data_IF_066099972593
#
_entry.id   IF_066099972593
#
_cell.length_a   1.000
_cell.length_b   1.000
_cell.length_c   1.000
_cell.angle_alpha   90.00
_cell.angle_beta   90.00
_cell.angle_gamma   90.00
#
_symmetry.space_group_name_H-M   'P 1'
#
loop_
_entity.id
_entity.type
_entity.pdbx_description
1 polymer ?
#
# COMPACT_ATOMS: atom_id res chain seq x y z
N UNK A 1 -61.31 -38.57 -13.25
CA UNK A 1 -60.38 -38.61 -14.03
C UNK A 1 -60.35 -37.02 -14.48
N UNK A 2 -59.11 -36.38 -14.08
CA UNK A 2 -58.48 -35.66 -14.01
C UNK A 2 -56.80 -36.00 -15.26
N UNK A 3 -57.22 -35.61 -16.41
CA UNK A 3 -56.27 -35.96 -17.88
C UNK A 3 -54.80 -35.37 -17.21
N UNK A 4 -53.85 -35.75 -17.14
CA UNK A 4 -52.55 -34.92 -16.65
C UNK A 4 -51.86 -34.45 -18.34
N UNK A 5 -51.53 -33.06 -18.16
CA UNK A 5 -51.14 -32.47 -18.96
C UNK A 5 -49.93 -32.72 -19.63
N UNK A 6 -49.55 -32.97 -20.95
CA UNK A 6 -47.99 -33.15 -21.58
C UNK A 6 -46.89 -32.40 -21.44
N UNK A 7 -46.14 -32.52 -20.78
CA UNK A 7 -44.82 -31.78 -20.59
C UNK A 7 -43.94 -31.40 -21.57
N UNK A 8 -43.82 -29.74 -21.53
CA UNK A 8 -43.44 -28.67 -23.05
C UNK A 8 -41.74 -29.44 -22.93
N UNK A 9 -41.38 -29.78 -24.36
CA UNK A 9 -40.17 -30.20 -24.71
C UNK A 9 -39.43 -28.90 -24.90
N UNK A 10 -38.28 -28.60 -24.22
CA UNK A 10 -37.21 -27.43 -24.46
C UNK A 10 -36.82 -27.44 -26.15
N UNK A 11 -36.57 -26.20 -26.40
CA UNK A 11 -36.41 -25.86 -28.03
C UNK A 11 -34.77 -26.26 -27.53
N UNK A 12 -34.55 -26.94 -29.17
CA UNK A 12 -32.80 -27.10 -28.83
C UNK A 12 -32.19 -26.14 -30.13
N UNK A 13 -31.68 -25.13 -29.33
CA UNK A 13 -30.63 -24.06 -30.08
C UNK A 13 -29.78 -24.60 -31.40
N UNK A 14 -30.65 -23.93 -32.24
CA UNK A 14 -29.06 -24.49 -33.24
C UNK A 14 -27.71 -23.96 -33.09
N UNK A 15 -26.63 -24.66 -33.85
CA UNK A 15 -25.16 -24.19 -33.55
C UNK A 15 -25.09 -22.61 -34.24
N UNK A 16 -24.41 -21.64 -33.89
CA UNK A 16 -24.45 -20.79 -34.30
C UNK A 16 -23.05 -20.67 -34.94
N UNK A 17 -23.05 -20.49 -36.52
CA UNK A 17 -22.07 -20.06 -37.24
C UNK A 17 -20.35 -19.62 -36.46
N UNK A 18 -19.55 -20.12 -36.34
CA UNK A 18 -18.29 -19.37 -36.06
C UNK A 18 -17.73 -18.67 -36.82
N UNK A 19 -17.66 -17.47 -37.34
CA UNK A 19 -17.17 -16.87 -38.69
C UNK A 19 -15.56 -16.35 -37.44
N UNK A 20 -14.25 -16.75 -37.94
CA UNK A 20 -13.17 -16.48 -37.43
C UNK A 20 -12.92 -15.40 -37.85
N UNK A 21 -12.79 -14.48 -37.21
CA UNK A 21 -12.20 -13.05 -37.48
C UNK A 21 -10.31 -12.95 -37.10
N UNK A 22 -9.65 -13.80 -37.86
CA UNK A 22 -8.71 -13.29 -38.08
C UNK A 22 -8.04 -11.77 -37.40
N UNK A 23 -7.70 -11.59 -35.98
CA UNK A 23 -7.57 -10.50 -36.19
C UNK A 23 -6.22 -10.03 -36.54
N UNK A 24 -5.61 -9.13 -37.06
CA UNK A 24 -4.23 -9.00 -38.00
C UNK A 24 -3.38 -8.40 -36.45
N UNK A 25 -2.09 -9.20 -36.41
CA UNK A 25 -1.18 -8.93 -35.73
C UNK A 25 -0.67 -7.81 -35.93
N UNK A 26 -0.82 -6.94 -35.29
CA UNK A 26 -0.43 -5.55 -34.60
C UNK A 26 1.27 -6.06 -34.42
N UNK A 27 1.57 -5.64 -35.43
CA UNK A 27 3.24 -5.33 -34.62
C UNK A 27 3.37 -4.40 -33.82
N UNK A 28 3.35 -4.38 -33.02
CA UNK A 28 4.26 -3.48 -31.64
C UNK A 28 5.34 -2.78 -32.00
N UNK A 29 5.57 -1.88 -32.93
CA UNK A 29 6.92 -1.00 -32.35
C UNK A 29 6.97 -0.75 -31.21
N UNK A 30 8.17 -0.73 -30.74
CA UNK A 30 8.37 -0.69 -29.01
C UNK A 30 8.88 0.85 -29.63
N UNK A 31 8.48 1.63 -29.60
CA UNK A 31 8.65 3.32 -29.12
C UNK A 31 9.45 3.30 -28.05
N UNK A 32 10.85 3.82 -28.41
CA UNK A 32 11.19 4.01 -27.44
C UNK A 32 11.03 4.96 -26.29
N UNK A 33 11.19 4.21 -24.81
CA UNK A 33 10.85 4.49 -23.76
C UNK A 33 11.17 6.27 -23.28
N UNK A 34 9.95 6.68 -23.23
CA UNK A 34 9.79 8.33 -22.88
C UNK A 34 10.34 8.33 -21.50
N UNK A 35 11.61 8.76 -21.19
CA UNK A 35 11.98 9.39 -19.80
C UNK A 35 11.50 10.60 -19.80
N UNK A 36 11.10 11.11 -18.44
CA UNK A 36 11.02 12.20 -17.84
C UNK A 36 9.34 13.01 -18.38
N UNK A 37 8.92 13.90 -18.40
CA UNK A 37 7.52 14.70 -18.54
C UNK A 37 6.54 15.01 -17.51
N UNK A 38 5.12 15.33 -17.40
CA UNK A 38 4.33 15.32 -16.95
C UNK A 38 3.30 13.93 -17.77
N UNK A 39 2.88 13.08 -16.36
CA UNK A 39 1.90 12.23 -16.44
C UNK A 39 0.63 12.47 -16.24
N UNK A 40 -0.59 12.73 -17.03
CA UNK A 40 -1.54 13.21 -16.43
C UNK A 40 -2.78 12.23 -16.21
N UNK A 41 -3.24 11.86 -15.28
CA UNK A 41 -4.68 10.84 -15.39
C UNK A 41 -5.83 11.44 -14.92
N UNK A 42 -7.00 11.00 -15.39
CA UNK A 42 -8.02 11.66 -14.53
C UNK A 42 -8.23 10.11 -13.79
N UNK A 43 -8.65 10.48 -12.89
CA UNK A 43 -8.68 9.41 -11.53
C UNK A 43 -9.84 9.90 -11.08
N UNK A 44 -10.68 8.59 -10.77
CA UNK A 44 -12.05 8.36 -10.08
C UNK A 44 -11.78 8.57 -8.98
N UNK A 45 -12.84 9.67 -8.36
CA UNK A 45 -13.49 9.80 -7.11
C UNK A 45 -12.04 10.45 -6.26
N UNK A 46 -12.91 11.48 -5.29
CA UNK A 46 -12.06 12.90 -4.85
C UNK A 46 -11.52 12.64 -3.52
N UNK A 47 -10.45 13.36 -3.22
CA UNK A 47 -9.79 12.95 -1.87
C UNK A 47 -10.68 13.20 -0.74
N UNK A 48 -10.61 12.92 0.19
CA UNK A 48 -11.65 12.76 0.71
C UNK A 48 -10.38 12.66 2.56
N UNK A 49 -9.51 12.86 2.51
CA UNK A 49 -8.90 12.78 3.68
C UNK A 49 -7.00 12.64 3.00
N UNK A 50 -7.04 13.21 3.45
CA UNK A 50 -5.03 12.84 3.03
C UNK A 50 -4.39 11.67 4.07
N UNK A 51 -5.27 11.50 5.22
CA UNK A 51 -4.83 9.91 5.88
C UNK A 51 -5.31 8.96 5.57
N UNK A 52 -4.58 8.32 4.63
CA UNK A 52 -5.39 6.72 4.16
C UNK A 52 -6.11 5.93 5.13
N UNK A 53 -5.96 6.06 6.54
CA UNK A 53 -6.68 4.78 7.23
C UNK A 53 -7.69 5.46 7.60
N UNK A 54 -8.52 6.58 7.34
CA UNK A 54 -9.62 7.28 7.39
C UNK A 54 -10.69 7.07 6.72
N UNK A 55 -10.28 6.79 5.29
CA UNK A 55 -11.40 6.87 4.46
C UNK A 55 -10.63 5.89 3.54
N UNK A 56 -12.13 5.26 2.80
CA UNK A 56 -12.06 4.31 1.87
C UNK A 56 -11.69 5.30 0.34
N UNK A 57 -11.28 5.65 0.65
CA UNK A 57 -11.84 6.63 -1.20
C UNK A 57 -10.83 6.56 -1.59
N UNK A 58 -10.83 6.43 -3.11
CA UNK A 58 -9.53 5.88 -4.01
C UNK A 58 -9.35 7.38 -4.21
N UNK A 59 -9.66 8.00 -4.16
CA UNK A 59 -8.82 9.86 -4.10
C UNK A 59 -7.81 9.80 -3.53
N UNK A 60 -8.27 9.44 -1.96
CA UNK A 60 -7.43 9.66 -1.14
C UNK A 60 -6.15 8.41 -1.48
N UNK A 61 -6.60 7.26 -1.56
CA UNK A 61 -5.35 6.28 -1.84
C UNK A 61 -4.77 6.25 -2.71
N UNK A 62 -4.83 7.19 -3.80
CA UNK A 62 -3.83 7.68 -5.26
C UNK A 62 -3.04 8.62 -4.86
N UNK A 63 -3.19 9.96 -3.93
CA UNK A 63 -2.72 10.74 -3.42
C UNK A 63 -1.39 9.58 -2.38
N UNK A 64 -1.72 9.08 -1.25
CA UNK A 64 -0.99 8.24 -0.60
C UNK A 64 -0.49 7.43 -1.31
N UNK A 65 -0.66 6.47 -2.15
CA UNK A 65 0.34 5.42 -3.09
C UNK A 65 1.76 6.17 -4.13
N UNK A 66 1.18 7.60 -4.39
CA UNK A 66 2.14 8.31 -4.79
C UNK A 66 3.23 9.03 -3.96
N UNK A 67 2.64 9.30 -2.36
CA UNK A 67 3.95 10.02 -1.62
C UNK A 67 4.56 9.27 -0.54
N UNK A 68 3.42 8.13 -0.41
CA UNK A 68 3.72 7.19 0.92
C UNK A 68 4.10 6.19 0.88
N UNK A 69 5.13 5.63 1.59
CA UNK A 69 5.68 4.17 0.98
C UNK A 69 5.02 3.01 2.60
N UNK A 70 5.28 1.59 2.68
CA UNK A 70 4.78 0.83 3.70
C UNK A 70 6.47 0.48 3.58
N UNK A 71 6.79 -0.38 4.95
CA UNK A 71 7.44 -1.51 5.34
C UNK A 71 8.15 -2.29 4.01
N UNK A 72 6.91 -2.99 3.99
CA UNK A 72 6.51 -3.75 2.71
C UNK A 72 5.50 -3.78 1.70
N UNK A 73 5.56 -3.89 0.20
CA UNK A 73 4.37 -3.72 -0.97
C UNK A 73 4.23 -5.18 -1.33
N UNK A 74 3.03 -5.01 -1.97
CA UNK A 74 2.39 -6.17 -2.67
C UNK A 74 3.69 -6.22 -4.06
N UNK A 75 4.50 -7.51 -4.53
CA UNK A 75 4.74 -7.86 -5.93
C UNK A 75 3.64 -8.32 -6.73
N UNK A 76 4.07 -7.99 -8.29
CA UNK A 76 2.69 -8.07 -9.19
C UNK A 76 2.24 -9.32 -9.33
N UNK A 77 2.76 -10.70 -8.16
CA UNK A 77 1.89 -11.58 -8.31
C UNK A 77 1.10 -11.88 -7.25
N UNK A 78 1.05 -10.53 -6.44
CA UNK A 78 0.44 -10.40 -5.45
C UNK A 78 0.69 -10.93 -4.02
N UNK A 79 2.15 -11.30 -3.92
CA UNK A 79 3.10 -11.79 -3.13
C UNK A 79 3.09 -10.60 -1.87
N UNK A 80 4.23 -10.54 -0.96
CA UNK A 80 4.38 -9.26 -0.04
C UNK A 80 6.22 -9.44 0.27
N UNK A 81 6.62 -8.38 -0.57
CA UNK A 81 8.41 -8.14 -0.61
C UNK A 81 8.42 -7.08 0.32
N UNK A 82 9.78 -6.93 0.68
CA UNK A 82 10.48 -6.07 1.60
C UNK A 82 10.18 -4.08 0.51
N UNK A 83 10.08 -3.55 0.94
CA UNK A 83 10.36 -1.92 0.61
C UNK A 83 11.20 -1.11 1.20
N UNK A 84 11.22 -0.56 2.34
CA UNK A 84 11.30 0.12 3.31
C UNK A 84 12.67 -0.84 4.43
N UNK A 85 11.78 -2.16 4.55
CA UNK A 85 13.27 -3.25 5.16
C UNK A 85 14.48 -3.69 4.13
N UNK A 86 15.16 -3.85 5.05
CA UNK A 86 16.88 -4.53 4.28
C UNK A 86 16.66 -5.90 4.46
N UNK A 87 16.41 -6.18 5.80
CA UNK A 87 16.10 -8.13 6.20
C UNK A 87 15.34 -7.82 7.44
N UNK A 88 15.13 -8.76 7.50
CA UNK A 88 14.46 -9.74 8.65
C UNK A 88 14.39 -11.11 8.95
N UNK A 89 14.49 -11.53 10.06
CA UNK A 89 14.45 -12.58 10.84
C UNK A 89 13.62 -13.02 12.17
N UNK A 90 12.98 -14.31 12.11
CA UNK A 90 12.39 -15.19 13.07
C UNK A 90 12.98 -15.75 14.09
N UNK A 91 12.54 -16.02 15.48
CA UNK A 91 13.05 -16.73 16.80
C UNK A 91 12.48 -17.94 15.88
N UNK A 92 13.12 -19.19 16.64
CA UNK A 92 12.50 -20.83 16.17
C UNK A 92 11.09 -21.07 16.92
N UNK A 93 10.93 -20.27 17.80
CA UNK A 93 9.33 -20.15 18.40
C UNK A 93 8.85 -18.87 17.93
N UNK A 94 8.83 -18.50 16.71
CA UNK A 94 8.46 -17.25 16.28
C UNK A 94 7.60 -16.44 17.49
N UNK A 95 8.33 -16.17 18.65
CA UNK A 95 7.87 -15.12 19.26
C UNK A 95 8.56 -13.94 19.16
N UNK A 96 10.12 -13.90 18.67
CA UNK A 96 10.61 -12.55 18.60
C UNK A 96 10.69 -12.60 17.17
N UNK A 97 10.90 -11.18 15.91
CA UNK A 97 11.25 -10.85 14.73
C UNK A 97 11.50 -9.82 14.98
N UNK A 98 12.31 -9.86 14.17
CA UNK A 98 13.95 -8.75 14.25
C UNK A 98 13.88 -8.24 12.84
N UNK A 99 13.77 -6.83 12.45
CA UNK A 99 13.66 -6.20 11.72
C UNK A 99 15.00 -5.38 11.30
N UNK A 100 15.51 -5.02 10.28
CA UNK A 100 16.27 -4.18 9.85
C UNK A 100 16.08 -3.00 8.65
N UNK A 101 15.94 -1.56 8.94
CA UNK A 101 15.93 -0.69 7.74
C UNK A 101 16.76 -0.77 7.18
N UNK A 102 16.41 -0.09 5.84
CA UNK A 102 17.16 0.19 4.70
C UNK A 102 18.13 1.28 4.99
N UNK A 103 19.36 1.42 5.34
CA UNK A 103 20.21 2.85 4.97
C UNK A 103 19.58 3.92 4.49
N UNK A 104 19.94 5.55 5.13
CA UNK A 104 19.90 6.71 4.44
C UNK A 104 18.42 7.22 3.82
N UNK A 105 16.97 5.95 3.69
CA UNK A 105 16.18 7.18 3.44
C UNK A 105 15.94 7.89 4.24
N UNK A 106 15.33 8.91 3.72
CA UNK A 106 14.91 10.43 3.99
C UNK A 106 13.38 10.61 3.65
N UNK A 107 12.30 11.11 4.74
CA UNK A 107 11.19 11.16 3.87
C UNK A 107 11.49 12.63 3.44
N UNK A 108 10.67 13.29 2.78
CA UNK A 108 10.50 14.63 1.94
C UNK A 108 11.17 15.90 2.50
N UNK A 109 10.76 16.01 3.34
CA UNK A 109 11.52 17.22 3.84
C UNK A 109 12.96 17.03 4.63
N UNK A 110 13.90 15.98 4.55
CA UNK A 110 15.32 15.48 4.63
C UNK A 110 15.06 14.53 6.13
N UNK A 111 13.88 14.53 6.84
CA UNK A 111 14.42 13.89 7.83
C UNK A 111 14.90 12.38 7.21
N UNK A 112 15.33 11.79 8.64
CA UNK A 112 16.02 10.49 8.14
C UNK A 112 14.88 9.71 8.57
N UNK A 113 14.65 8.70 7.88
CA UNK A 113 13.42 7.37 8.33
C UNK A 113 14.57 6.54 9.43
N UNK A 114 13.78 6.72 10.72
CA UNK A 114 14.58 5.45 11.96
C UNK A 114 13.11 4.56 12.57
N UNK A 115 13.54 3.71 13.02
CA UNK A 115 12.64 2.73 14.03
C UNK A 115 11.75 3.72 14.87
N UNK A 116 11.94 4.77 15.49
CA UNK A 116 10.95 6.08 16.20
C UNK A 116 10.06 6.34 15.33
N UNK A 117 10.26 6.83 13.79
CA UNK A 117 9.04 6.57 12.86
C UNK A 117 8.35 5.76 12.85
N UNK A 118 8.96 3.96 12.84
CA UNK A 118 8.40 3.37 12.80
C UNK A 118 7.46 3.12 14.00
N UNK A 119 7.96 3.17 14.89
CA UNK A 119 7.15 2.58 16.32
C UNK A 119 5.71 3.79 16.11
N UNK A 120 6.56 4.91 16.36
CA UNK A 120 5.33 5.89 16.25
C UNK A 120 4.13 6.13 15.37
N UNK A 121 4.40 5.53 13.98
CA UNK A 121 3.88 5.34 13.09
C UNK A 121 2.69 3.96 13.41
N UNK A 122 3.20 2.84 13.61
CA UNK A 122 2.91 1.62 13.70
C UNK A 122 1.66 1.77 14.89
N UNK A 123 2.02 2.62 15.99
CA UNK A 123 1.37 2.66 17.47
C UNK A 123 0.29 3.25 16.49
N UNK A 124 0.28 4.93 15.83
CA UNK A 124 -1.27 5.70 15.56
C UNK A 124 -1.88 5.05 14.56
N UNK A 125 -1.46 4.00 13.98
CA UNK A 125 -2.01 2.57 13.02
C UNK A 125 -2.66 1.57 13.58
N UNK A 126 -2.40 1.15 14.95
CA UNK A 126 -2.78 -0.28 15.09
C UNK A 126 -4.23 -0.27 15.43
N UNK A 127 -5.14 0.59 15.20
CA UNK A 127 -6.28 0.23 15.63
C UNK A 127 -7.41 0.00 14.30
N UNK A 128 -6.94 0.39 13.74
CA UNK A 128 -7.00 1.47 12.06
C UNK A 128 -6.59 0.01 10.91
N UNK A 129 -5.30 -0.51 11.17
CA UNK A 129 -5.13 -1.71 10.29
C UNK A 129 -5.41 -2.78 10.78
N UNK A 130 -6.64 -3.60 9.85
CA UNK A 130 -6.88 -4.76 10.64
C UNK A 130 -5.84 -5.78 11.05
N UNK A 131 -4.91 -6.27 10.21
CA UNK A 131 -4.06 -7.10 10.43
C UNK A 131 -3.45 -6.79 12.04
N UNK A 132 -2.58 -6.03 12.04
CA UNK A 132 -2.02 -4.99 12.96
C UNK A 132 -2.39 -4.75 14.53
N UNK A 133 -3.75 -4.74 14.09
CA UNK A 133 -4.82 -4.51 15.39
C UNK A 133 -4.71 -6.06 15.98
N UNK A 134 -4.95 -7.35 15.00
CA UNK A 134 -5.73 -9.00 15.26
C UNK A 134 -4.14 -9.16 15.61
N UNK A 135 -2.96 -8.82 14.85
CA UNK A 135 -1.69 -9.47 15.92
C UNK A 135 -0.80 -9.10 16.97
N UNK A 136 -1.36 -7.68 17.15
CA UNK A 136 -1.03 -7.23 18.56
C UNK A 136 -1.63 -7.46 19.60
N UNK A 137 -3.18 -7.54 19.13
CA UNK A 137 -4.27 -7.76 20.23
C UNK A 137 -4.41 -9.51 20.43
N UNK A 138 -3.94 -10.38 19.53
CA UNK A 138 -4.21 -12.07 19.63
C UNK A 138 -2.76 -12.67 19.89
N UNK A 139 -2.26 -12.12 19.84
CA UNK A 139 -0.74 -13.01 19.60
C UNK A 139 0.57 -11.91 20.34
N UNK A 140 0.72 -10.34 20.41
CA UNK A 140 1.12 -9.92 21.37
C UNK A 140 0.84 -9.18 22.55
N UNK A 141 1.08 -7.96 22.14
CA UNK A 141 0.75 -7.18 23.87
C UNK A 141 -0.52 -7.00 24.31
N UNK A 142 -1.55 -7.35 23.71
CA UNK A 142 -2.77 -7.66 24.17
C UNK A 142 -3.28 -5.82 23.89
N UNK A 143 -3.61 -5.59 25.49
CA UNK A 143 -4.06 -4.30 26.18
C UNK A 143 -2.83 -3.88 26.88
N UNK A 144 -1.89 -3.97 26.65
CA UNK A 144 -0.55 -3.25 26.66
C UNK A 144 -0.61 -2.39 26.09
N UNK A 145 1.02 -1.64 26.99
CA UNK A 145 1.75 -0.66 25.88
C UNK A 145 2.70 -1.11 24.23
N UNK A 146 2.33 -0.37 23.65
CA UNK A 146 2.49 -0.36 22.18
C UNK A 146 4.32 -1.03 22.07
N UNK A 147 5.21 -0.43 23.10
CA UNK A 147 6.47 -0.36 23.32
C UNK A 147 6.71 -2.04 23.31
N UNK A 148 5.93 -2.84 24.27
CA UNK A 148 5.88 -4.44 24.70
C UNK A 148 5.74 -5.22 23.04
N UNK A 149 5.03 -4.96 22.46
CA UNK A 149 4.68 -5.19 21.25
C UNK A 149 5.71 -4.77 20.11
N UNK A 150 6.25 -3.50 20.06
CA UNK A 150 7.18 -3.29 19.01
C UNK A 150 8.27 -2.53 19.85
N UNK A 151 9.85 -3.13 20.21
CA UNK A 151 11.00 -2.84 20.64
C UNK A 151 11.70 -1.94 19.86
N UNK A 152 12.11 -0.62 20.38
CA UNK A 152 12.87 0.28 19.30
C UNK A 152 14.60 -0.35 19.99
N UNK A 153 15.64 -1.11 18.66
CA UNK A 153 17.03 -1.19 19.31
C UNK A 153 17.67 -0.16 19.16
N UNK A 154 17.68 0.35 18.02
CA UNK A 154 18.22 1.43 17.10
C UNK A 154 17.77 2.09 16.30
N UNK A 155 18.18 3.27 15.55
CA UNK A 155 17.44 3.76 14.25
C UNK A 155 17.53 2.98 13.57
N UNK A 156 17.80 2.09 13.15
CA UNK A 156 17.98 0.77 12.18
C UNK A 156 16.67 -0.69 12.70
N UNK A 157 17.66 -0.77 13.62
CA UNK A 157 16.64 -2.20 13.42
C UNK A 157 15.34 -2.17 14.78
N UNK A 158 14.49 -2.57 14.99
CA UNK A 158 13.62 -2.89 16.03
C UNK A 158 13.32 -4.64 15.52
N UNK A 159 12.30 -4.60 16.59
CA UNK A 159 11.56 -6.07 17.19
C UNK A 159 10.11 -5.97 17.30
N UNK A 160 9.29 -6.86 16.28
CA UNK A 160 8.28 -7.33 17.18
C UNK A 160 7.93 -8.71 18.07
N UNK A 161 7.35 -8.45 19.15
CA UNK A 161 7.76 -9.49 20.31
C UNK A 161 6.36 -9.88 20.20
N UNK A 162 5.90 -11.22 20.08
CA UNK A 162 4.59 -12.11 20.60
C UNK A 162 4.45 -12.77 21.86
N UNK A 163 3.51 -13.17 21.97
CA UNK A 163 2.97 -14.00 23.38
C UNK A 163 2.84 -15.69 22.69
N UNK A 164 2.20 -15.61 21.34
CA UNK A 164 2.00 -16.81 20.61
C UNK A 164 2.41 -16.69 19.36
N UNK A 165 3.18 -17.41 18.82
CA UNK A 165 3.08 -17.64 17.44
C UNK A 165 2.36 -18.06 16.48
N UNK A 166 2.44 -16.82 15.38
CA UNK A 166 1.95 -16.47 14.00
C UNK A 166 2.23 -16.32 12.52
N UNK A 167 2.12 -16.81 11.73
CA UNK A 167 2.54 -16.55 10.31
C UNK A 167 2.14 -15.11 9.71
N UNK A 168 1.39 -14.26 10.37
CA UNK A 168 0.68 -13.12 9.99
C UNK A 168 1.88 -11.84 10.27
N UNK A 169 3.05 -11.89 10.56
CA UNK A 169 3.84 -10.71 10.94
C UNK A 169 3.80 -9.73 9.89
N UNK A 170 4.39 -10.35 8.76
CA UNK A 170 4.51 -9.13 7.80
C UNK A 170 3.13 -8.73 6.91
N UNK A 171 2.38 -9.33 6.93
CA UNK A 171 1.45 -9.29 6.85
C UNK A 171 0.58 -7.75 7.63
N UNK A 172 0.99 -7.59 9.07
CA UNK A 172 0.54 -7.09 10.06
C UNK A 172 1.22 -5.52 9.84
N UNK A 173 2.30 -5.92 9.05
CA UNK A 173 3.21 -4.69 9.02
C UNK A 173 3.32 -3.92 7.88
N UNK A 174 3.06 -4.71 6.49
CA UNK A 174 2.76 -5.10 5.62
C UNK A 174 1.34 -4.30 4.94
N UNK A 175 1.24 -4.19 3.18
CA UNK A 175 0.32 -3.63 2.57
C UNK A 175 -1.26 -4.03 3.35
N UNK A 176 -1.82 -3.52 3.40
CA UNK A 176 -3.82 -3.89 3.93
C UNK A 176 -4.91 -3.03 2.81
N UNK A 177 -4.25 -2.77 2.11
CA UNK A 177 -4.66 -1.54 0.84
C UNK A 177 -4.33 -0.20 1.15
N UNK A 178 -4.90 0.37 2.28
CA UNK A 178 -4.78 1.49 2.67
C UNK A 178 -3.84 2.35 4.33
N UNK A 179 -2.94 1.05 4.60
CA UNK A 179 -1.91 0.94 5.28
C UNK A 179 -1.13 -0.50 5.93
N UNK A 180 -0.50 -0.52 6.35
CA UNK A 180 0.22 0.66 6.76
C UNK A 180 1.20 1.40 6.04
N UNK A 181 1.04 2.63 6.17
CA UNK A 181 2.25 3.61 5.49
C UNK A 181 3.03 4.42 6.55
N UNK A 182 4.62 4.64 6.27
CA UNK A 182 5.32 5.47 7.03
C UNK A 182 4.90 6.83 6.85
N UNK A 183 4.87 7.49 7.67
CA UNK A 183 5.01 9.18 8.24
C UNK A 183 6.10 9.56 8.85
N UNK A 184 6.28 11.00 8.96
CA UNK A 184 7.20 11.33 10.06
C UNK A 184 6.04 11.62 11.40
N UNK A 185 6.26 11.02 12.78
CA UNK A 185 5.78 11.07 13.76
C UNK A 185 5.11 12.00 14.49
N UNK A 186 5.47 13.39 14.04
CA UNK A 186 5.21 14.67 14.42
C UNK A 186 4.00 15.23 13.54
N UNK A 187 3.74 14.62 12.37
CA UNK A 187 2.67 14.63 11.72
C UNK A 187 1.37 14.11 12.28
N UNK A 188 1.37 13.14 13.45
CA UNK A 188 0.54 12.75 14.35
C UNK A 188 0.13 13.54 15.31
N UNK A 189 1.25 14.20 15.92
CA UNK A 189 0.85 15.13 16.90
C UNK A 189 0.31 16.37 16.72
N UNK A 190 0.07 16.93 16.01
CA UNK A 190 -0.45 18.44 14.79
C UNK A 190 -1.63 17.73 14.59
N UNK A 191 -1.94 16.39 13.80
CA UNK A 191 -3.36 16.33 13.05
C UNK A 191 -4.61 15.53 14.17
N UNK A 192 -4.97 15.95 14.55
CA UNK A 192 -6.19 14.79 15.33
C UNK A 192 -6.57 13.93 14.10
N UNK A 193 -6.88 12.45 14.94
CA UNK A 193 -7.73 11.68 13.23
C UNK A 193 -8.67 11.96 12.21
N UNK A 194 -9.38 13.63 12.91
CA UNK A 194 -10.59 13.44 11.89
C UNK A 194 -10.08 14.99 11.08
N UNK A 195 -9.12 15.60 11.56
CA UNK A 195 -8.09 16.89 10.65
C UNK A 195 -7.54 16.24 9.46
N UNK A 196 -7.57 16.01 8.47
CA UNK A 196 -6.80 16.08 7.19
C UNK A 196 -6.15 17.88 7.04
N UNK A 197 -6.60 18.72 7.46
CA UNK A 197 -7.09 19.66 6.90
C UNK A 197 -5.70 21.07 6.12
N UNK A 198 -4.66 20.25 6.48
CA UNK A 198 -3.39 21.34 6.35
C UNK A 198 -2.44 20.66 5.29
N UNK A 199 -3.29 19.53 4.90
CA UNK A 199 -2.56 18.81 3.62
C UNK A 199 -2.02 17.15 3.83
N UNK A 200 -1.14 16.63 3.26
CA UNK A 200 -0.64 15.13 3.07
C UNK A 200 0.11 15.28 4.12
N UNK A 201 0.20 14.13 4.90
CA UNK A 201 1.76 13.38 5.56
C UNK A 201 2.79 13.42 4.54
N UNK A 202 4.06 13.98 5.37
CA UNK A 202 4.90 13.57 4.89
C UNK A 202 5.84 12.79 4.75
N UNK A 203 6.16 12.07 3.40
CA UNK A 203 6.58 10.31 3.19
C UNK A 203 7.45 10.52 2.67
N UNK A 204 7.63 9.03 2.70
CA UNK A 204 9.45 8.37 1.61
C UNK A 204 9.31 7.88 0.24
N UNK A 205 7.48 8.42 -0.15
CA UNK A 205 7.65 7.98 -1.82
C UNK A 205 8.34 8.80 -2.65
N UNK A 206 7.93 8.22 -4.28
CA UNK A 206 8.63 8.55 -5.27
C UNK A 206 8.59 10.67 -5.64
N UNK A 207 7.34 10.80 -5.26
CA UNK A 207 6.56 11.99 -5.33
C UNK A 207 6.08 12.97 -4.06
N UNK A 208 6.62 14.20 -4.67
CA UNK A 208 5.83 15.21 -3.04
C UNK A 208 4.54 15.76 -3.61
N UNK A 209 3.93 16.00 -2.79
CA UNK A 209 2.90 16.96 -2.71
C UNK A 209 2.72 18.04 -3.07
N UNK A 210 2.12 18.89 -4.28
CA UNK A 210 2.17 20.10 -4.11
C UNK A 210 1.22 20.88 -4.08
N UNK A 211 -0.31 20.22 -5.20
CA UNK A 211 -1.49 21.77 -5.17
C UNK A 211 -2.54 20.37 -5.35
N UNK A 212 -3.37 20.82 -4.22
CA UNK A 212 -4.77 20.32 -4.21
C UNK A 212 -5.93 21.50 -4.83
N UNK A 213 -6.58 21.34 -5.94
CA UNK A 213 -7.46 22.11 -6.25
C UNK A 213 -9.16 21.21 -6.15
N UNK A 214 -9.78 21.31 -5.03
CA UNK A 214 -11.06 20.14 -4.21
C UNK A 214 -11.54 20.23 -6.15
N UNK A 215 -11.88 19.11 -6.60
CA UNK A 215 -13.08 19.20 -7.72
C UNK A 215 -12.52 19.48 -9.53
N UNK A 216 -11.50 19.92 -9.37
CA UNK A 216 -10.75 19.59 -10.21
C UNK A 216 -9.43 18.84 -10.17
N UNK A 217 -8.54 19.29 -9.85
CA UNK A 217 -7.36 18.31 -9.78
C UNK A 217 -6.41 18.33 -8.89
N UNK A 218 -5.68 17.76 -8.43
CA UNK A 218 -3.86 17.94 -7.67
C UNK A 218 -2.79 17.35 -8.28
N UNK A 219 -1.45 17.30 -7.73
CA UNK A 219 -0.47 17.71 -8.59
C UNK A 219 0.50 16.96 -7.67
N UNK A 220 1.33 16.45 -7.86
CA UNK A 220 3.24 16.37 -7.50
C UNK A 220 4.17 16.35 -8.15
N UNK A 221 5.27 16.27 -7.60
CA UNK A 221 6.61 16.68 -8.45
C UNK A 221 7.67 15.21 -8.07
N UNK A 222 8.79 15.41 -8.72
CA UNK A 222 9.23 14.07 -8.36
C UNK A 222 10.57 14.51 -6.93
N UNK A 223 10.10 13.48 -6.41
CA UNK A 223 11.33 13.84 -5.00
C UNK A 223 12.82 13.15 -5.34
N UNK A 224 13.85 14.42 -5.31
CA UNK A 224 15.19 14.12 -5.93
C UNK A 224 15.86 12.91 -5.45
N UNK A 225 16.28 13.13 -3.87
CA UNK A 225 16.32 12.11 -3.10
C UNK A 225 15.20 10.89 -2.86
N UNK A 226 14.77 10.55 -3.57
CA UNK A 226 14.01 9.46 -3.63
C UNK A 226 14.83 8.25 -3.83
N UNK A 227 14.62 7.11 -3.05
CA UNK A 227 15.23 5.94 -2.64
C UNK A 227 15.18 5.20 -3.43
N UNK A 228 14.64 4.16 -4.63
CA UNK A 228 14.12 3.07 -5.05
C UNK A 228 14.37 2.11 -4.50
N UNK A 229 13.79 0.78 -4.00
CA UNK A 229 14.15 -0.66 -3.50
C UNK A 229 15.38 -1.18 -5.11
N UNK A 230 16.15 -1.63 -4.82
CA UNK A 230 17.52 -2.00 -5.98
C UNK A 230 16.62 -3.52 -6.59
N UNK A 231 15.83 -4.07 -5.68
CA UNK A 231 15.48 -5.32 -6.83
C UNK A 231 14.44 -4.77 -7.61
N UNK A 232 14.00 -4.83 -8.90
CA UNK A 232 13.15 -4.45 -9.67
C UNK A 232 12.08 -4.82 -9.26
N UNK A 233 10.53 -3.57 -8.86
CA UNK A 233 9.54 -4.24 -8.64
C UNK A 233 8.76 -4.66 -9.50
N UNK A 234 8.71 -6.21 -9.51
CA UNK A 234 7.98 -7.30 -10.46
C UNK A 234 7.15 -6.28 -11.57
N UNK A 235 7.51 -6.30 -12.59
CA UNK A 235 7.09 -5.23 -13.29
C UNK A 235 5.56 -4.45 -13.56
N UNK A 236 5.13 -4.05 -12.46
CA UNK A 236 4.13 -2.92 -13.26
C UNK A 236 4.52 -1.97 -13.80
N UNK A 237 4.85 -2.61 -15.55
CA UNK A 237 4.41 -1.88 -16.61
C UNK A 237 3.10 -1.29 -16.62
N UNK A 238 2.85 -0.37 -15.44
CA UNK A 238 1.66 0.73 -16.10
C UNK A 238 1.82 1.47 -17.22
N UNK A 239 1.46 0.90 -18.30
CA UNK A 239 1.14 1.35 -19.37
C UNK A 239 -0.09 1.87 -19.57
N UNK A 240 0.01 3.37 -18.91
CA UNK A 240 -0.98 4.31 -19.47
C UNK A 240 -1.12 4.36 -20.62
N UNK A 241 -2.44 4.33 -21.60
CA UNK A 241 -2.78 4.59 -22.84
C UNK A 241 -3.40 5.73 -22.73
N UNK A 242 -2.72 6.78 -22.50
CA UNK A 242 -3.66 8.19 -23.33
C UNK A 242 -4.77 7.53 -24.35
N UNK A 243 -6.03 8.20 -23.87
CA UNK A 243 -6.97 8.44 -24.78
C UNK A 243 -6.79 9.82 -25.71
#
# INVERSE_FOLDING_TARGET
MVQALPTPQAPQLAPVPQTQTQRPAMMMSADEAQFGGTLRIVAAGSIQSFDPLWTTASGTGNVSNTILEGLFEYTSDYGIAPLLIESWDSSDDNLSWTFKLREGIKFHDGTPLTTEQVQGTLNRQKDRAPILRLVRNEFGAGDGEFEEFLTVEDDLHFSLNLKEGTGLVIDAIGPQGFGPRLVTADWYDNYTANQSAEGPPNGTGPFIFEEWLPGDRWSATRYEDYSPHPAPRAAHRRTYRLC
#
